data_IF_681077815626
#
_entry.id   IF_681077815626
#
_cell.length_a   1.000
_cell.length_b   1.000
_cell.length_c   1.000
_cell.angle_alpha   90.00
_cell.angle_beta   90.00
_cell.angle_gamma   90.00
#
_symmetry.space_group_name_H-M   'P 1'
#
loop_
_entity.id
_entity.type
_entity.pdbx_description
1 polymer ?
#
# COMPACT_ATOMS: atom_id res chain seq x y z
N UNK A 1 -37.29 49.51 -8.18
CA UNK A 1 -36.05 49.23 -8.72
C UNK A 1 -34.89 49.72 -8.04
N UNK A 2 -34.77 48.02 -7.29
CA UNK A 2 -33.96 47.71 -6.19
C UNK A 2 -33.46 47.03 -5.94
N UNK A 3 -32.46 46.30 -5.97
CA UNK A 3 -31.12 45.09 -5.87
C UNK A 3 -31.43 43.65 -6.70
N UNK A 4 -30.78 43.67 -7.77
CA UNK A 4 -30.14 42.32 -8.21
C UNK A 4 -29.41 42.17 -7.38
N UNK A 5 -29.83 41.08 -6.29
CA UNK A 5 -28.37 40.41 -5.48
C UNK A 5 -28.31 39.17 -5.74
N UNK A 6 -26.41 38.98 -6.25
CA UNK A 6 -26.31 37.75 -6.50
C UNK A 6 -26.87 36.82 -5.63
N UNK A 7 -27.19 35.78 -6.75
CA UNK A 7 -27.58 34.14 -6.18
C UNK A 7 -26.04 33.26 -6.42
N UNK A 8 -25.35 33.03 -6.21
CA UNK A 8 -24.18 32.28 -6.69
C UNK A 8 -24.39 30.59 -7.03
N UNK A 9 -24.48 30.15 -8.33
CA UNK A 9 -24.61 29.02 -8.20
C UNK A 9 -23.84 27.85 -7.62
N UNK A 10 -24.28 27.44 -6.63
CA UNK A 10 -23.44 26.03 -6.03
C UNK A 10 -24.59 25.62 -5.04
N UNK A 11 -24.94 24.67 -5.25
CA UNK A 11 -25.18 23.22 -4.49
C UNK A 11 -26.29 22.52 -5.05
N UNK A 12 -26.08 21.80 -5.90
CA UNK A 12 -26.59 20.73 -5.99
C UNK A 12 -25.75 18.81 -6.96
N UNK A 13 -25.00 19.23 -5.22
CA UNK A 13 -24.04 17.70 -5.62
C UNK A 13 -24.82 16.88 -5.01
N UNK A 14 -25.88 16.30 -5.80
CA UNK A 14 -26.60 15.39 -5.28
C UNK A 14 -25.26 13.69 -5.47
N UNK A 15 -25.29 13.14 -4.30
CA UNK A 15 -24.92 11.36 -4.98
C UNK A 15 -25.38 10.76 -5.19
N UNK A 16 -25.74 10.72 -7.09
CA UNK A 16 -26.63 9.61 -7.60
C UNK A 16 -25.68 8.43 -7.00
N UNK A 17 -26.08 7.30 -6.59
CA UNK A 17 -26.15 5.92 -5.83
C UNK A 17 -26.23 5.06 -7.09
N UNK A 18 -25.98 5.35 -8.85
CA UNK A 18 -25.99 4.68 -9.40
C UNK A 18 -23.90 4.56 -10.16
N UNK A 19 -23.25 4.30 -9.40
CA UNK A 19 -22.11 3.39 -10.05
C UNK A 19 -21.56 2.67 -9.05
N UNK A 20 -22.34 1.33 -8.39
CA UNK A 20 -21.92 0.59 -7.77
C UNK A 20 -22.57 -0.75 -8.91
N UNK A 21 -21.11 -0.89 -10.00
CA UNK A 21 -21.13 -2.48 -10.26
C UNK A 21 -19.92 -2.24 -11.10
N UNK A 22 -19.06 -3.39 -11.24
CA UNK A 22 -17.95 -3.87 -12.33
C UNK A 22 -17.02 -2.87 -12.40
N UNK A 23 -16.06 -3.02 -11.55
CA UNK A 23 -14.73 -3.64 -11.55
C UNK A 23 -13.70 -4.06 -11.28
N UNK A 24 -13.95 -5.20 -10.86
CA UNK A 24 -13.37 -6.46 -9.96
C UNK A 24 -12.17 -6.86 -11.27
N UNK A 25 -11.49 -5.29 -11.41
CA UNK A 25 -10.23 -5.67 -12.14
C UNK A 25 -9.30 -5.12 -11.11
N UNK A 26 -8.08 -6.52 -10.96
CA UNK A 26 -6.96 -5.95 -10.28
C UNK A 26 -6.22 -4.73 -11.35
N UNK A 27 -6.50 -3.87 -11.72
CA UNK A 27 -5.73 -2.73 -12.45
C UNK A 27 -4.36 -2.26 -11.41
N UNK A 28 -3.62 -3.08 -11.66
CA UNK A 28 -2.12 -2.70 -11.41
C UNK A 28 -1.93 -1.07 -11.66
N UNK A 29 -2.81 -0.75 -11.63
CA UNK A 29 -2.26 1.09 -11.46
C UNK A 29 -0.90 0.87 -11.13
N UNK A 30 0.29 1.40 -12.25
CA UNK A 30 1.08 1.64 -11.34
C UNK A 30 1.46 3.15 -11.13
N UNK A 31 1.25 3.70 -10.09
CA UNK A 31 0.86 4.81 -8.75
C UNK A 31 2.13 5.57 -9.40
N UNK A 32 2.20 6.48 -10.25
CA UNK A 32 3.31 7.48 -10.50
C UNK A 32 3.22 7.97 -9.05
N UNK A 33 4.60 7.47 -7.85
CA UNK A 33 4.15 7.77 -6.80
C UNK A 33 5.59 8.81 -6.69
N UNK A 34 6.30 9.42 -8.07
CA UNK A 34 6.90 10.27 -7.78
C UNK A 34 6.27 12.07 -7.75
N UNK A 35 5.02 11.86 -7.64
CA UNK A 35 4.12 13.25 -8.02
C UNK A 35 3.29 13.20 -7.07
N UNK A 36 3.20 12.19 -5.86
CA UNK A 36 2.22 12.21 -4.81
C UNK A 36 2.77 13.16 -3.83
N UNK A 37 1.94 14.01 -2.66
CA UNK A 37 2.40 14.21 -1.72
C UNK A 37 3.58 13.36 -0.60
N UNK A 38 3.84 13.89 0.13
CA UNK A 38 4.85 13.18 0.93
C UNK A 38 3.74 11.96 1.13
N UNK A 39 2.51 12.88 2.21
CA UNK A 39 1.66 11.94 3.18
C UNK A 39 1.01 10.66 2.15
N UNK A 40 0.36 10.77 1.16
CA UNK A 40 0.25 10.22 0.33
C UNK A 40 0.98 9.20 -0.22
N UNK A 41 2.14 9.13 -0.45
CA UNK A 41 3.23 8.42 -0.76
C UNK A 41 3.05 7.77 0.17
N UNK A 42 3.49 7.50 1.78
CA UNK A 42 3.40 6.80 2.57
C UNK A 42 1.87 5.91 3.08
N UNK A 43 1.53 6.59 3.02
CA UNK A 43 0.23 6.32 3.51
C UNK A 43 -0.51 4.77 2.20
N UNK A 44 0.34 5.23 0.90
CA UNK A 44 -0.12 3.75 0.23
C UNK A 44 0.94 2.77 -0.47
N UNK A 45 2.79 3.07 -0.02
CA UNK A 45 3.66 2.28 0.47
C UNK A 45 3.92 1.53 1.90
N UNK A 46 3.89 2.56 2.92
CA UNK A 46 4.30 1.42 4.01
C UNK A 46 3.56 1.72 4.82
N UNK A 47 2.47 3.05 4.94
CA UNK A 47 1.66 2.65 6.60
C UNK A 47 1.14 1.84 6.92
N UNK A 48 0.05 1.14 6.28
CA UNK A 48 -0.57 -0.15 5.92
C UNK A 48 0.35 -1.46 6.84
N UNK A 49 1.44 -1.79 6.38
CA UNK A 49 1.98 -2.78 7.20
C UNK A 49 2.88 -2.14 8.06
N UNK A 50 3.62 -1.01 8.34
CA UNK A 50 4.00 -0.73 9.32
C UNK A 50 2.85 -0.41 10.51
N UNK A 51 1.96 -0.46 10.46
CA UNK A 51 0.54 0.04 11.68
C UNK A 51 0.52 -1.65 12.27
N UNK A 52 0.24 -2.73 10.87
CA UNK A 52 0.34 -4.24 11.22
C UNK A 52 1.53 -4.71 11.94
N UNK A 53 2.02 -3.88 11.23
CA UNK A 53 3.85 -4.75 12.14
C UNK A 53 4.35 -4.41 13.86
N UNK A 54 3.56 -2.50 13.77
CA UNK A 54 3.67 -2.23 15.01
C UNK A 54 2.68 -2.79 16.38
N UNK A 55 1.55 -3.05 15.55
CA UNK A 55 0.52 -4.07 16.51
C UNK A 55 1.07 -5.46 16.89
N UNK A 56 1.66 -5.82 16.40
CA UNK A 56 2.18 -6.92 16.46
C UNK A 56 3.35 -6.92 17.54
N UNK A 57 4.32 -6.37 17.65
CA UNK A 57 5.57 -5.82 18.34
C UNK A 57 4.58 -5.53 19.71
N UNK A 58 3.46 -4.48 19.78
CA UNK A 58 2.51 -4.38 21.50
C UNK A 58 2.44 -5.55 21.43
N UNK A 59 1.63 -6.81 21.15
CA UNK A 59 1.25 -7.57 21.33
C UNK A 59 2.54 -8.58 22.16
N UNK A 60 3.14 -8.98 21.26
CA UNK A 60 4.84 -10.11 21.35
C UNK A 60 5.79 -9.41 22.42
N UNK A 61 5.59 -7.89 22.53
CA UNK A 61 6.94 -7.24 23.33
C UNK A 61 7.91 -8.36 23.45
N UNK A 62 8.72 -8.18 21.94
CA UNK A 62 10.03 -8.96 21.68
C UNK A 62 11.25 -8.20 22.68
N UNK A 63 12.13 -8.83 23.17
CA UNK A 63 12.97 -8.38 23.72
C UNK A 63 13.81 -7.21 22.58
N UNK A 64 14.14 -7.42 21.43
CA UNK A 64 14.51 -6.48 20.46
C UNK A 64 13.41 -6.28 19.34
N UNK A 65 12.42 -5.38 19.60
CA UNK A 65 11.48 -4.80 18.65
C UNK A 65 11.33 -4.14 17.73
N UNK A 66 13.36 -3.75 17.39
CA UNK A 66 13.60 -2.86 16.02
C UNK A 66 13.75 -4.16 15.21
N UNK A 67 14.58 -5.22 15.23
CA UNK A 67 14.73 -6.22 14.93
C UNK A 67 13.72 -7.55 14.90
N UNK A 68 12.65 -7.27 15.54
CA UNK A 68 11.34 -7.87 15.38
C UNK A 68 10.73 -6.99 14.25
N UNK A 69 10.52 -6.03 14.19
CA UNK A 69 9.45 -5.42 12.96
C UNK A 69 10.10 -5.11 11.73
N UNK A 70 11.33 -5.32 11.65
CA UNK A 70 12.09 -5.54 10.76
C UNK A 70 11.99 -6.63 10.10
N UNK A 71 11.89 -7.95 10.43
CA UNK A 71 11.80 -9.61 9.68
C UNK A 71 10.40 -9.33 9.70
N UNK A 72 9.38 -8.61 10.53
CA UNK A 72 7.88 -8.93 10.20
C UNK A 72 7.42 -8.05 8.47
N UNK A 73 8.05 -7.09 8.59
CA UNK A 73 8.16 -6.14 7.41
C UNK A 73 8.53 -6.86 5.91
N UNK A 74 9.57 -7.49 6.26
CA UNK A 74 10.27 -8.39 4.81
C UNK A 74 9.66 -9.51 4.71
N UNK A 75 8.83 -10.60 6.22
CA UNK A 75 8.12 -11.52 5.72
C UNK A 75 6.66 -11.47 5.25
N UNK A 76 6.45 -9.75 5.20
CA UNK A 76 4.88 -9.48 5.17
C UNK A 76 4.66 -8.59 3.82
N UNK A 77 5.78 -8.30 3.19
CA UNK A 77 6.48 -7.42 1.80
C UNK A 77 5.62 -7.90 0.67
N UNK A 78 4.24 -7.05 0.55
CA UNK A 78 3.67 -7.25 -0.50
C UNK A 78 4.08 -7.40 -1.56
N UNK A 79 5.13 -6.34 -1.95
CA UNK A 79 5.48 -7.04 -3.33
C UNK A 79 7.11 -7.20 -3.53
N UNK A 80 7.32 -8.47 -2.24
CA UNK A 80 7.81 -9.50 -2.59
C UNK A 80 7.70 -10.54 -3.69
N UNK A 81 8.19 -10.55 -4.73
CA UNK A 81 7.90 -11.52 -5.67
C UNK A 81 8.34 -12.64 -5.04
N UNK A 82 7.88 -14.19 -5.53
CA UNK A 82 8.13 -15.00 -5.08
C UNK A 82 9.43 -15.03 -6.14
N UNK A 83 10.52 -14.33 -5.78
CA UNK A 83 11.81 -15.11 -6.26
C UNK A 83 12.16 -16.31 -5.65
N UNK A 84 11.82 -17.48 -6.34
CA UNK A 84 12.11 -18.86 -6.08
C UNK A 84 13.52 -18.70 -5.31
N UNK A 85 13.35 -19.92 -4.61
CA UNK A 85 14.36 -20.81 -4.21
C UNK A 85 15.36 -21.46 -4.98
N UNK A 86 16.30 -20.53 -5.78
CA UNK A 86 17.24 -21.15 -7.46
C UNK A 86 18.36 -21.53 -6.30
N UNK A 87 18.25 -22.31 -5.34
CA UNK A 87 19.12 -23.30 -4.29
C UNK A 87 19.84 -24.60 -4.90
N UNK A 88 21.03 -24.56 -5.25
CA UNK A 88 21.52 -26.18 -6.19
C UNK A 88 21.44 -26.35 -7.37
N UNK A 89 22.27 -25.33 -7.88
CA UNK A 89 23.41 -26.63 -9.36
C UNK A 89 24.91 -26.14 -9.34
N UNK A 90 25.36 -26.52 -8.28
CA UNK A 90 26.81 -27.04 -8.64
C UNK A 90 27.67 -26.93 -8.02
N UNK A 91 27.48 -28.16 -6.93
CA UNK A 91 28.28 -29.26 -6.26
C UNK A 91 28.78 -30.58 -6.88
N UNK A 92 28.63 -30.64 -7.97
CA UNK A 92 29.07 -32.23 -8.89
C UNK A 92 29.57 -31.34 -10.36
N UNK A 93 31.15 -30.61 -10.22
CA UNK A 93 32.11 -30.74 -10.88
C UNK A 93 33.49 -31.42 -10.61
N UNK A 94 33.13 -32.74 -9.80
CA UNK A 94 34.70 -33.69 -9.65
C UNK A 94 34.08 -35.29 -10.28
N UNK A 95 34.18 -34.87 -11.83
CA UNK A 95 34.88 -36.62 -12.20
C UNK A 95 35.12 -36.01 -13.67
N UNK A 96 36.49 -35.94 -13.72
CA UNK A 96 37.60 -36.90 -14.50
C UNK A 96 38.54 -36.38 -13.81
#
# INVERSE_FOLDING_TARGET
>A
MSSEKQDNLLADFTPSAATLEQTKEKVHAKTNYNALPVRAYLDQTVVPILLQGLASVVRERPEDPIQYLASYLLRHNPNKKEEGDDDERDTNEKMD
#
